data_IF_594928415251
#
_entry.id   IF_594928415251
#
_cell.length_a   1.000
_cell.length_b   1.000
_cell.length_c   1.000
_cell.angle_alpha   90.00
_cell.angle_beta   90.00
_cell.angle_gamma   90.00
#
_symmetry.space_group_name_H-M   'P 1'
#
loop_
_entity.id
_entity.type
_entity.pdbx_description
1 polymer ?
#
# COMPACT_ATOMS: atom_id res chain seq x y z
N UNK A 1 6.68 4.49 36.21
CA UNK A 1 6.20 3.19 35.16
C UNK A 1 7.44 2.34 34.39
N UNK A 2 7.20 1.24 34.15
CA UNK A 2 8.37 0.65 33.67
C UNK A 2 8.94 0.13 32.44
N UNK A 3 9.44 1.81 31.58
CA UNK A 3 9.43 1.36 30.29
C UNK A 3 10.37 0.27 29.55
N UNK A 4 11.46 -0.47 30.42
CA UNK A 4 12.20 -1.39 30.16
C UNK A 4 11.06 -2.46 30.11
N UNK A 5 10.22 -2.87 31.30
CA UNK A 5 8.83 -4.01 30.87
C UNK A 5 8.01 -4.06 29.91
N UNK A 6 7.73 -2.73 29.27
CA UNK A 6 6.84 -2.52 28.40
C UNK A 6 7.35 -2.98 26.97
N UNK A 7 8.66 -2.94 27.25
CA UNK A 7 9.47 -2.73 25.97
C UNK A 7 9.95 -4.47 25.46
N UNK A 8 10.54 -4.87 26.93
CA UNK A 8 10.37 -6.56 27.05
C UNK A 8 9.61 -7.09 26.43
N UNK A 9 7.47 -6.95 26.85
CA UNK A 9 6.87 -7.09 26.83
C UNK A 9 6.44 -7.38 25.13
N UNK A 10 6.56 -6.22 24.21
CA UNK A 10 6.10 -5.69 23.02
C UNK A 10 7.08 -6.61 22.20
N UNK A 11 8.55 -6.86 22.79
CA UNK A 11 9.35 -7.85 21.89
C UNK A 11 9.35 -9.38 21.68
N UNK A 12 8.80 -9.57 23.11
CA UNK A 12 7.75 -11.18 23.01
C UNK A 12 6.86 -11.07 22.50
N UNK A 13 6.21 -10.33 22.20
CA UNK A 13 4.75 -10.56 21.79
C UNK A 13 5.09 -10.30 20.10
N UNK A 14 6.20 -9.55 19.62
CA UNK A 14 6.75 -9.67 18.20
C UNK A 14 7.31 -11.01 17.98
N UNK A 15 7.66 -11.41 18.56
CA UNK A 15 8.24 -13.28 18.49
C UNK A 15 7.05 -13.95 18.04
N UNK A 16 5.90 -13.79 18.82
CA UNK A 16 4.88 -14.50 18.71
C UNK A 16 4.07 -14.78 18.11
N UNK A 17 3.72 -13.34 17.12
CA UNK A 17 3.01 -13.33 15.79
C UNK A 17 3.84 -13.41 14.34
N UNK A 18 5.23 -13.14 14.86
CA UNK A 18 6.58 -13.76 13.55
C UNK A 18 6.18 -15.75 13.46
N UNK A 19 5.51 -15.85 15.11
CA UNK A 19 6.37 -17.71 14.54
C UNK A 19 5.04 -17.89 14.56
N UNK A 20 3.71 -17.07 14.61
CA UNK A 20 2.14 -17.15 14.46
C UNK A 20 2.22 -17.49 12.40
N UNK A 21 3.16 -16.22 12.22
CA UNK A 21 2.71 -16.23 10.49
C UNK A 21 3.67 -17.17 10.12
N UNK A 22 4.40 -17.67 10.46
CA UNK A 22 6.01 -19.08 10.26
C UNK A 22 4.74 -20.46 10.15
N UNK A 23 4.20 -20.39 11.36
CA UNK A 23 2.99 -21.53 11.40
C UNK A 23 2.48 -21.61 10.23
N UNK A 24 1.75 -20.87 9.91
CA UNK A 24 0.67 -20.33 9.07
C UNK A 24 0.72 -20.71 7.98
N UNK A 25 2.45 -20.50 7.27
CA UNK A 25 3.16 -20.39 5.62
C UNK A 25 3.28 -22.18 5.45
N UNK A 26 3.39 -22.90 7.12
CA UNK A 26 3.70 -24.13 7.15
C UNK A 26 2.49 -24.98 6.88
N UNK A 27 1.46 -24.40 7.43
CA UNK A 27 0.61 -25.27 7.36
C UNK A 27 -0.28 -25.25 5.91
N UNK A 28 -0.18 -24.21 5.23
CA UNK A 28 -0.66 -24.07 3.74
C UNK A 28 0.02 -24.81 2.89
N UNK A 29 1.59 -24.71 3.28
CA UNK A 29 2.15 -26.07 2.43
C UNK A 29 1.72 -27.44 2.82
N UNK A 30 0.94 -27.71 3.38
CA UNK A 30 0.18 -28.88 3.96
C UNK A 30 -0.85 -29.15 4.04
N UNK A 31 -1.44 -27.99 3.26
CA UNK A 31 -3.10 -27.57 2.95
C UNK A 31 -3.60 -27.62 3.94
N UNK A 32 -3.32 -27.38 5.39
CA UNK A 32 -4.10 -27.18 6.05
C UNK A 32 -4.98 -25.83 6.10
N UNK A 33 -5.26 -25.04 5.48
CA UNK A 33 -5.47 -23.61 4.91
C UNK A 33 -6.91 -23.52 6.20
N UNK A 34 -7.26 -24.00 6.15
CA UNK A 34 -8.57 -24.09 7.56
C UNK A 34 -7.69 -23.08 8.99
N UNK A 35 -6.40 -23.93 9.60
CA UNK A 35 -5.82 -23.38 10.54
C UNK A 35 -5.17 -22.63 10.42
N UNK A 36 -4.32 -22.04 8.96
CA UNK A 36 -3.55 -21.32 8.57
C UNK A 36 -4.45 -20.00 8.26
N UNK A 37 -5.56 -19.92 7.69
CA UNK A 37 -6.66 -18.57 8.07
C UNK A 37 -6.60 -18.49 9.21
N UNK A 38 -7.18 -19.48 10.52
CA UNK A 38 -7.54 -18.85 11.87
C UNK A 38 -5.86 -18.23 12.60
N UNK A 39 -5.03 -18.43 11.84
CA UNK A 39 -3.85 -17.75 12.32
C UNK A 39 -3.42 -16.73 11.89
N UNK A 40 -3.42 -16.73 10.82
CA UNK A 40 -3.54 -15.13 10.06
C UNK A 40 -4.21 -13.91 10.13
N UNK A 41 -5.53 -14.53 10.31
CA UNK A 41 -6.70 -13.71 10.74
C UNK A 41 -6.46 -13.21 12.63
N UNK A 42 -5.85 -14.23 13.31
CA UNK A 42 -5.68 -13.67 14.66
C UNK A 42 -4.15 -12.72 14.42
N UNK A 43 -3.61 -12.84 13.97
CA UNK A 43 -2.07 -12.22 13.88
C UNK A 43 -2.95 -11.23 13.29
N UNK A 44 -3.38 -10.75 11.77
CA UNK A 44 -4.09 -9.52 11.96
C UNK A 44 -4.39 -8.66 12.80
N UNK A 45 -5.56 -9.04 13.39
CA UNK A 45 -6.11 -8.00 14.45
C UNK A 45 -5.03 -7.86 15.74
N UNK A 46 -4.20 -8.36 15.75
CA UNK A 46 -3.08 -8.02 17.12
C UNK A 46 -2.72 -6.50 17.31
N UNK A 47 -3.31 -5.97 17.71
CA UNK A 47 -2.99 -4.63 17.85
C UNK A 47 -1.56 -3.63 17.41
N UNK A 48 -0.76 -4.33 18.61
CA UNK A 48 1.03 -4.49 18.35
C UNK A 48 1.77 -4.60 16.88
N UNK A 49 0.92 -5.19 15.63
CA UNK A 49 1.44 -5.63 14.64
C UNK A 49 2.04 -4.72 14.06
N UNK A 50 3.38 -4.43 13.61
CA UNK A 50 4.33 -3.85 12.94
C UNK A 50 3.98 -4.25 11.60
N UNK A 51 4.15 -3.43 10.78
CA UNK A 51 4.49 -3.17 9.31
C UNK A 51 4.59 -4.21 8.44
N UNK A 52 6.06 -4.57 8.99
CA UNK A 52 6.57 -5.85 8.56
C UNK A 52 6.00 -7.35 8.34
N UNK A 53 4.85 -7.47 9.75
CA UNK A 53 4.31 -8.86 9.98
C UNK A 53 3.27 -8.29 9.04
N UNK A 54 2.90 -7.03 9.03
CA UNK A 54 1.28 -7.29 8.44
C UNK A 54 1.55 -7.56 6.75
N UNK A 55 2.57 -7.05 6.15
CA UNK A 55 2.73 -7.16 4.83
C UNK A 55 3.35 -8.74 4.72
N UNK A 56 3.73 -9.41 5.38
CA UNK A 56 4.14 -11.06 5.34
C UNK A 56 2.51 -11.22 5.55
N UNK A 57 1.44 -11.30 6.75
CA UNK A 57 -0.09 -11.36 6.57
C UNK A 57 -0.32 -11.05 5.27
N UNK A 58 -0.74 -10.23 4.57
CA UNK A 58 -1.63 -9.35 3.14
C UNK A 58 -0.70 -10.83 1.93
N UNK A 59 0.75 -11.09 2.13
CA UNK A 59 1.19 -12.06 1.27
C UNK A 59 0.96 -12.91 1.24
N UNK A 60 0.24 -13.87 2.51
CA UNK A 60 -0.28 -15.30 2.65
C UNK A 60 -1.58 -15.22 2.39
N UNK A 61 -2.05 -13.63 2.70
CA UNK A 61 -4.09 -13.89 2.63
C UNK A 61 -4.14 -13.52 0.69
N UNK A 62 -3.11 -13.21 0.49
CA UNK A 62 -3.40 -13.35 -1.04
C UNK A 62 -3.16 -14.58 -2.23
N UNK A 63 -2.05 -15.18 -1.36
CA UNK A 63 -2.04 -16.91 -1.61
C UNK A 63 -3.26 -17.68 -1.26
N UNK A 64 -3.97 -17.44 0.01
CA UNK A 64 -4.76 -18.16 0.75
C UNK A 64 -6.23 -18.28 -0.29
N UNK A 65 -6.44 -16.56 -0.36
CA UNK A 65 -7.98 -16.32 -0.79
C UNK A 65 -8.35 -17.56 -2.20
N UNK A 66 -7.34 -17.36 -3.36
CA UNK A 66 -7.77 -18.14 -4.94
C UNK A 66 -7.87 -19.39 -4.86
N UNK A 67 -7.78 -20.18 -3.13
CA UNK A 67 -7.68 -21.52 -3.11
C UNK A 67 -8.24 -22.18 -2.15
N UNK A 68 -8.55 -21.28 -1.11
CA UNK A 68 -9.76 -21.30 0.13
C UNK A 68 -10.47 -20.66 0.15
N UNK A 69 -12.14 -20.93 -0.31
CA UNK A 69 -13.30 -20.25 -0.37
C UNK A 69 -13.68 -19.08 0.84
N UNK A 70 -13.46 -19.63 2.16
CA UNK A 70 -13.28 -19.20 3.05
C UNK A 70 -12.60 -18.16 3.74
N UNK A 71 -11.06 -18.07 2.91
CA UNK A 71 -10.46 -16.80 3.03
C UNK A 71 -10.99 -15.74 2.56
N UNK A 72 -11.47 -15.81 1.45
CA UNK A 72 -12.17 -14.64 1.04
C UNK A 72 -13.21 -13.94 1.70
N UNK A 73 -14.07 -15.03 2.77
CA UNK A 73 -15.04 -14.03 3.60
C UNK A 73 -14.29 -13.19 4.85
N UNK A 74 -13.30 -14.33 5.23
CA UNK A 74 -12.34 -13.89 6.40
C UNK A 74 -11.65 -12.72 5.64
N UNK A 75 -11.20 -12.31 4.60
CA UNK A 75 -10.82 -11.10 4.21
C UNK A 75 -11.42 -9.49 4.16
N UNK A 76 -12.59 -9.91 3.44
CA UNK A 76 -13.86 -9.00 3.02
C UNK A 76 -14.53 -8.50 4.27
N UNK A 77 -14.38 -9.30 5.72
CA UNK A 77 -14.79 -8.82 7.34
C UNK A 77 -13.41 -8.05 7.22
N UNK A 78 -12.30 -8.46 7.58
CA UNK A 78 -11.26 -7.64 7.58
C UNK A 78 -11.47 -6.14 6.65
N UNK A 79 -11.48 -6.32 5.79
CA UNK A 79 -11.74 -5.02 5.35
C UNK A 79 -12.47 -4.15 5.56
N UNK A 80 -13.95 -4.54 5.89
CA UNK A 80 -15.00 -4.03 6.23
C UNK A 80 -15.18 -3.73 7.91
N UNK A 81 -14.46 -4.39 8.62
CA UNK A 81 -13.78 -3.33 10.06
C UNK A 81 -12.26 -2.36 9.41
N UNK A 82 -11.78 -2.05 8.35
CA UNK A 82 -10.73 -0.90 8.30
C UNK A 82 -12.15 0.01 7.65
N UNK A 83 -12.81 0.06 6.83
CA UNK A 83 -13.83 0.71 6.34
C UNK A 83 -14.32 1.45 6.98
N UNK A 84 -14.74 0.63 8.64
CA UNK A 84 -15.63 1.22 9.40
C UNK A 84 -14.57 2.38 10.12
N UNK A 85 -13.62 1.93 10.55
CA UNK A 85 -12.69 3.00 11.13
C UNK A 85 -12.49 4.41 9.78
N UNK A 86 -12.38 3.93 9.03
CA UNK A 86 -12.29 5.22 8.15
C UNK A 86 -13.62 5.95 7.83
N UNK A 87 -14.92 5.36 8.07
CA UNK A 87 -15.96 6.32 7.62
C UNK A 87 -16.28 7.01 9.33
N UNK A 88 -15.73 6.42 10.12
CA UNK A 88 -15.98 6.78 11.35
C UNK A 88 -14.78 8.25 11.57
N UNK A 89 -13.76 8.89 10.50
CA UNK A 89 -12.53 9.15 10.85
C UNK A 89 -12.21 8.72 12.19
N UNK A 90 -11.93 7.47 12.40
CA UNK A 90 -10.95 7.18 13.07
C UNK A 90 -9.86 6.12 12.67
N UNK A 91 -9.46 6.60 11.83
CA UNK A 91 -8.13 6.25 11.29
C UNK A 91 -6.88 7.30 11.02
N UNK A 92 -6.08 6.43 10.51
CA UNK A 92 -4.83 7.32 9.91
C UNK A 92 -4.27 6.60 8.56
N UNK A 93 -3.32 7.06 8.03
CA UNK A 93 -2.45 6.33 6.80
C UNK A 93 -2.43 4.50 6.77
N UNK A 94 -1.97 4.09 8.54
CA UNK A 94 -2.09 2.91 8.40
C UNK A 94 -3.50 2.23 8.24
N UNK A 95 -4.30 2.49 8.25
CA UNK A 95 -5.90 1.93 8.48
C UNK A 95 -6.10 2.25 7.02
N UNK A 96 -5.54 2.94 6.06
CA UNK A 96 -6.52 3.37 4.90
C UNK A 96 -5.34 2.54 3.99
N UNK A 97 -4.19 2.18 4.17
CA UNK A 97 -3.33 1.02 3.58
C UNK A 97 -3.91 -0.35 3.65
N UNK A 98 -3.29 -0.34 4.81
CA UNK A 98 -4.40 -1.78 5.34
C UNK A 98 -6.13 -2.43 4.24
N UNK A 99 -6.74 -1.65 4.65
CA UNK A 99 -7.93 -1.02 3.91
C UNK A 99 -8.10 -1.34 1.86
N UNK A 100 -6.57 -0.06 1.72
CA UNK A 100 -6.64 -0.65 0.15
C UNK A 100 -5.95 -1.84 -0.15
N UNK A 101 -4.88 -2.52 0.64
CA UNK A 101 -4.41 -3.79 0.47
C UNK A 101 -5.41 -4.97 0.22
N UNK A 102 -6.01 -4.78 1.38
CA UNK A 102 -7.55 -5.98 1.21
C UNK A 102 -8.18 -5.65 0.06
N UNK A 103 -9.24 -4.83 -0.37
CA UNK A 103 -9.36 -4.81 -1.54
C UNK A 103 -8.39 -5.31 -3.13
N UNK A 104 -7.53 -4.93 -3.23
CA UNK A 104 -6.13 -5.72 -4.16
C UNK A 104 -6.33 -7.08 -4.05
N UNK A 105 -6.07 -7.81 -2.67
CA UNK A 105 -6.47 -9.31 -2.43
C UNK A 105 -8.07 -9.60 -2.36
N UNK A 106 -8.94 -8.63 -2.91
CA UNK A 106 -10.47 -9.56 -2.54
C UNK A 106 -10.73 -8.81 -4.68
N UNK A 107 -9.57 -8.21 -5.33
CA UNK A 107 -9.71 -8.05 -6.49
C UNK A 107 -10.74 -6.95 -6.86
N UNK A 108 -11.12 -6.26 -5.90
CA UNK A 108 -12.21 -5.09 -5.17
C UNK A 108 -11.71 -3.83 -6.14
N UNK A 109 -11.66 -3.76 -7.40
CA UNK A 109 -11.54 -2.40 -7.98
C UNK A 109 -12.15 -1.41 -7.70
N UNK A 110 -13.48 -1.46 -7.15
CA UNK A 110 -14.35 -0.46 -6.65
C UNK A 110 -14.43 0.22 -5.53
N UNK A 111 -13.84 -0.64 -4.43
CA UNK A 111 -13.94 -0.81 -3.06
C UNK A 111 -13.73 0.20 -2.11
N UNK A 112 -12.59 1.15 -2.85
CA UNK A 112 -12.07 1.86 -2.69
C UNK A 112 -12.62 3.37 -3.39
N UNK A 113 -12.99 3.30 -3.79
CA UNK A 113 -13.62 4.53 -5.00
C UNK A 113 -15.27 4.66 -3.93
N UNK A 114 -16.00 3.74 -4.32
CA UNK A 114 -17.25 3.57 -3.31
C UNK A 114 -17.28 3.50 -1.91
N UNK A 115 -15.86 3.93 -1.35
CA UNK A 115 -15.79 4.85 0.37
C UNK A 115 -15.48 6.00 0.00
N UNK A 116 -14.53 6.23 -0.66
CA UNK A 116 -14.21 7.64 -0.79
C UNK A 116 -15.40 8.43 -1.11
N UNK A 117 -16.03 7.95 -2.04
CA UNK A 117 -17.78 8.80 -2.17
C UNK A 117 -18.64 8.42 -0.82
N UNK A 118 -18.67 8.36 -0.04
CA UNK A 118 -19.40 8.40 1.03
C UNK A 118 -18.60 9.08 2.35
N UNK A 119 -17.26 9.28 1.93
CA UNK A 119 -16.66 10.03 3.20
C UNK A 119 -17.11 11.36 3.18
N UNK A 120 -17.47 12.40 3.87
CA UNK A 120 -17.63 13.72 3.97
C UNK A 120 -16.33 14.67 4.85
N UNK A 121 -15.29 13.72 5.76
CA UNK A 121 -14.08 14.46 5.99
C UNK A 121 -13.24 14.51 5.14
N UNK A 122 -12.68 16.22 4.76
CA UNK A 122 -11.78 16.10 4.40
C UNK A 122 -10.38 15.47 4.20
N UNK A 123 -10.22 15.19 5.69
CA UNK A 123 -8.56 14.85 5.94
C UNK A 123 -8.70 13.65 5.87
N UNK A 124 -9.85 12.49 5.59
CA UNK A 124 -10.10 11.45 5.74
C UNK A 124 -9.91 10.92 4.13
N UNK A 125 -10.70 11.68 3.28
CA UNK A 125 -10.29 11.39 1.98
C UNK A 125 -9.16 12.06 1.51
N UNK A 126 -8.56 12.45 2.06
CA UNK A 126 -7.10 13.39 1.85
C UNK A 126 -6.32 11.74 2.25
N UNK A 127 -6.73 11.30 3.05
CA UNK A 127 -5.50 10.03 3.48
C UNK A 127 -6.14 8.97 2.32
N UNK A 128 -7.30 8.51 1.84
CA UNK A 128 -7.68 8.00 0.87
C UNK A 128 -7.29 7.92 -0.43
N UNK A 129 -6.97 9.34 -1.20
CA UNK A 129 -6.72 9.94 -1.83
C UNK A 129 -6.01 8.72 -3.11
N UNK A 130 -4.66 8.35 -1.95
CA UNK A 130 -3.67 7.73 -2.77
C UNK A 130 -3.79 6.67 -3.27
N UNK A 131 -5.08 5.77 -2.76
CA UNK A 131 -5.46 4.58 -3.42
C UNK A 131 -6.43 4.53 -4.34
N UNK A 132 -7.35 5.79 -4.39
CA UNK A 132 -8.50 6.04 -5.46
C UNK A 132 -8.36 7.19 -6.94
N UNK A 133 -7.25 8.05 -6.66
CA UNK A 133 -6.60 8.60 -7.68
C UNK A 133 -6.76 8.22 -9.39
N UNK A 134 -5.89 7.23 -9.47
CA UNK A 134 -6.50 6.29 -10.53
C UNK A 134 -7.53 5.96 -11.21
N UNK A 135 -8.45 6.19 -10.15
CA UNK A 135 -9.78 5.64 -10.59
C UNK A 135 -11.00 7.14 -10.76
N UNK A 136 -10.30 8.13 -9.95
CA UNK A 136 -10.70 9.07 -10.32
C UNK A 136 -10.34 9.43 -11.39
N UNK A 137 -9.34 9.66 -12.25
CA UNK A 137 -9.08 10.04 -13.29
C UNK A 137 -9.60 8.99 -14.48
N UNK A 138 -10.04 8.05 -14.36
CA UNK A 138 -10.49 6.70 -15.52
C UNK A 138 -12.03 7.41 -15.32
N UNK A 139 -12.36 7.70 -13.97
CA UNK A 139 -13.70 8.67 -13.94
C UNK A 139 -13.82 10.12 -14.57
N UNK A 140 -13.14 10.48 -14.76
CA UNK A 140 -12.87 12.12 -15.38
C UNK A 140 -12.84 12.56 -14.37
N UNK A 141 -12.96 12.73 -13.13
CA UNK A 141 -13.16 13.09 -11.68
C UNK A 141 -12.16 14.00 -11.03
N UNK A 142 -11.09 15.14 -12.21
CA UNK A 142 -9.88 15.39 -12.29
C UNK A 142 -9.42 16.75 -10.73
N UNK A 143 -11.14 17.03 -10.58
CA UNK A 143 -10.55 18.24 -9.66
C UNK A 143 -10.55 17.54 -8.23
N UNK A 144 -11.19 16.61 -8.32
CA UNK A 144 -10.99 15.82 -6.78
C UNK A 144 -9.30 15.45 -6.61
N UNK A 145 -8.67 14.87 -7.52
CA UNK A 145 -7.19 14.51 -7.47
C UNK A 145 -6.17 16.37 -7.51
N UNK A 146 -7.07 17.12 -7.95
CA UNK A 146 -6.27 18.34 -7.81
C UNK A 146 -5.45 18.35 -6.24
N UNK A 147 -5.92 18.35 -5.15
CA UNK A 147 -5.18 18.60 -3.86
C UNK A 147 -3.95 17.37 -3.58
N UNK A 148 -3.76 16.17 -4.85
CA UNK A 148 -2.60 15.07 -4.48
C UNK A 148 -1.70 15.56 -5.83
N UNK A 149 -2.15 15.68 -6.79
CA UNK A 149 -1.40 16.46 -7.76
C UNK A 149 0.47 16.82 -7.22
N UNK A 150 0.68 17.61 -6.44
CA UNK A 150 1.60 18.22 -5.97
C UNK A 150 2.51 16.57 -5.54
N UNK A 151 1.86 16.09 -4.89
CA UNK A 151 2.23 15.07 -3.99
C UNK A 151 2.56 13.89 -5.22
N UNK A 152 1.81 13.41 -6.04
CA UNK A 152 2.32 12.75 -7.50
C UNK A 152 3.08 13.44 -7.96
N UNK A 153 3.23 14.51 -8.44
CA UNK A 153 4.54 15.29 -9.47
C UNK A 153 6.00 15.01 -8.40
N UNK A 154 5.80 15.23 -7.05
CA UNK A 154 6.85 14.72 -5.89
C UNK A 154 7.25 13.57 -6.13
N UNK A 155 6.60 12.58 -5.80
CA UNK A 155 6.55 11.04 -6.59
C UNK A 155 7.43 10.99 -7.48
N UNK A 156 7.01 11.41 -8.99
CA UNK A 156 7.54 10.99 -9.95
C UNK A 156 8.96 11.66 -9.81
N UNK A 157 9.27 12.71 -9.69
CA UNK A 157 10.96 13.49 -9.63
C UNK A 157 11.55 12.60 -8.69
N UNK A 158 11.21 12.07 -7.52
CA UNK A 158 11.78 10.85 -6.79
C UNK A 158 12.01 10.16 -7.57
N UNK A 159 11.39 9.46 -7.96
CA UNK A 159 11.56 8.02 -8.84
C UNK A 159 12.74 8.02 -10.17
N UNK A 160 12.27 9.47 -10.83
CA UNK A 160 13.55 9.64 -12.05
C UNK A 160 14.71 10.03 -11.29
N UNK A 161 14.67 11.34 -10.27
CA UNK A 161 16.00 11.06 -9.77
C UNK A 161 16.80 10.24 -9.06
N UNK A 162 16.30 9.08 -8.45
CA UNK A 162 16.88 7.58 -8.36
C UNK A 162 17.15 6.40 -9.25
N UNK A 163 16.03 7.07 -10.09
CA UNK A 163 16.91 6.15 -11.30
C UNK A 163 18.05 6.54 -12.06
N UNK A 164 18.11 7.84 -12.13
CA UNK A 164 19.71 8.20 -12.38
C UNK A 164 20.02 8.63 -11.48
N UNK A 165 20.26 8.06 -10.21
CA UNK A 165 21.49 8.59 -9.51
C UNK A 165 21.84 6.87 -9.34
N UNK A 166 21.06 5.80 -9.59
CA UNK A 166 21.36 4.34 -9.98
C UNK A 166 22.34 4.22 -11.21
N UNK A 167 21.74 5.30 -12.42
CA UNK A 167 23.18 5.31 -13.64
C UNK A 167 23.76 5.88 -13.60
N UNK A 168 24.35 6.80 -12.58
CA UNK A 168 25.69 7.64 -12.05
C UNK A 168 26.65 6.73 -11.54
N UNK A 169 26.33 5.70 -10.87
CA UNK A 169 26.97 5.38 -9.76
C UNK A 169 26.94 3.53 -9.99
N UNK A 170 27.64 3.00 -11.17
CA UNK A 170 26.67 1.77 -11.53
C UNK A 170 28.30 0.60 -10.81
N UNK A 171 29.12 1.40 -10.27
CA UNK A 171 30.36 0.17 -10.00
C UNK A 171 31.17 1.40 -8.31
N UNK A 172 30.14 1.86 -7.64
CA UNK A 172 30.99 2.24 -6.13
C UNK A 172 31.50 0.21 -5.89
N UNK A 173 32.92 0.24 -5.54
CA UNK A 173 32.95 -1.14 -5.34
C UNK A 173 32.57 -0.97 -3.67
N UNK A 174 32.81 -0.07 -2.80
CA UNK A 174 32.99 0.10 -1.62
C UNK A 174 31.78 0.65 -0.81
N UNK A 175 30.56 1.20 -1.72
CA UNK A 175 28.99 1.42 -1.28
C UNK A 175 28.10 0.18 -1.04
N UNK A 176 27.53 -0.84 -0.03
CA UNK A 176 26.78 -1.45 0.31
C UNK A 176 25.29 -1.48 -0.59
N UNK A 177 25.14 0.07 -1.18
CA UNK A 177 23.74 -0.03 -2.03
C UNK A 177 24.28 -0.97 -3.47
N UNK A 178 25.27 -1.26 -3.77
CA UNK A 178 25.27 -2.21 -5.57
C UNK A 178 24.46 -3.41 -5.76
N UNK A 179 24.05 -3.78 -3.91
CA UNK A 179 22.55 -4.98 -4.35
C UNK A 179 21.22 -4.89 -4.78
N UNK A 180 21.19 -3.87 -4.09
CA UNK A 180 19.37 -3.20 -4.32
C UNK A 180 19.03 -2.64 -6.02
N UNK A 181 19.98 -2.64 -7.20
CA UNK A 181 20.51 -1.79 -8.50
C UNK A 181 19.50 -2.53 -9.22
N UNK A 182 18.87 -3.70 -9.11
CA UNK A 182 18.23 -3.83 -10.25
C UNK A 182 16.29 -4.14 -10.16
N UNK A 183 16.51 -4.60 -8.94
CA UNK A 183 14.76 -4.60 -8.64
C UNK A 183 14.00 -2.85 -8.11
N UNK A 184 15.11 -2.34 -7.38
CA UNK A 184 14.58 -1.00 -7.33
C UNK A 184 14.49 -0.13 -8.39
N UNK A 185 15.89 -0.41 -9.32
CA UNK A 185 15.92 0.25 -10.62
C UNK A 185 14.53 0.01 -11.82
N UNK A 186 14.08 -1.63 -11.46
CA UNK A 186 12.71 -1.69 -12.01
C UNK A 186 11.52 -0.78 -11.36
N UNK A 187 11.50 -1.00 -10.04
CA UNK A 187 10.27 -0.33 -9.61
C UNK A 187 10.35 0.85 -10.18
N UNK A 188 11.21 1.91 -9.37
CA UNK A 188 10.97 3.18 -9.99
C UNK A 188 10.75 3.23 -11.92
N UNK A 189 11.42 2.89 -12.27
CA UNK A 189 11.11 2.66 -14.13
C UNK A 189 9.23 2.62 -14.21
N UNK A 190 9.19 1.83 -13.74
CA UNK A 190 7.51 1.06 -13.29
C UNK A 190 6.54 1.77 -12.79
N UNK A 191 7.08 2.35 -12.00
CA UNK A 191 6.02 4.35 -11.45
C UNK A 191 5.88 5.38 -12.25
N UNK A 192 7.55 5.64 -13.09
CA UNK A 192 7.16 6.49 -14.33
C UNK A 192 6.63 6.21 -14.94
N UNK A 193 6.98 4.98 -16.03
CA UNK A 193 5.90 4.34 -16.85
C UNK A 193 4.10 4.25 -16.55
N UNK A 194 3.90 4.08 -15.12
CA UNK A 194 2.13 3.78 -14.91
C UNK A 194 1.85 4.53 -14.28
N UNK A 195 2.28 6.02 -13.42
CA UNK A 195 1.77 6.99 -12.84
C UNK A 195 2.33 8.29 -13.60
N UNK A 196 3.30 8.52 -14.58
CA UNK A 196 3.58 9.99 -15.61
C UNK A 196 2.76 9.99 -16.26
N UNK A 197 1.66 9.45 -17.09
CA UNK A 197 0.96 9.62 -18.04
C UNK A 197 -0.20 10.26 -18.17
N UNK A 198 -0.72 9.08 -16.19
CA UNK A 198 -1.63 9.77 -15.40
C UNK A 198 -1.48 10.84 -14.88
N UNK A 199 -0.58 11.48 -14.70
CA UNK A 199 0.17 12.86 -13.83
C UNK A 199 -0.02 13.91 -14.65
N UNK A 200 0.17 13.39 -15.64
CA UNK A 200 0.52 14.52 -17.27
C UNK A 200 -1.02 14.73 -17.74
N UNK A 201 -1.72 13.88 -17.83
CA UNK A 201 -3.11 14.02 -18.12
C UNK A 201 -3.82 15.23 -17.06
N UNK A 202 -3.83 15.21 -15.63
CA UNK A 202 -4.53 15.74 -14.95
C UNK A 202 -4.07 17.01 -14.99
N UNK A 203 -2.92 17.04 -14.96
CA UNK A 203 -2.56 18.51 -15.66
C UNK A 203 -3.04 19.27 -16.27
N UNK A 204 -2.81 18.26 -17.61
CA UNK A 204 -3.50 19.40 -18.97
C UNK A 204 -4.72 19.83 -18.88
N UNK A 205 -5.89 18.41 -18.02
CA UNK A 205 -7.28 18.82 -17.83
C UNK A 205 -7.75 19.90 -16.82
N UNK A 206 -6.86 19.87 -15.51
CA UNK A 206 -6.66 21.35 -14.72
C UNK A 206 -6.30 22.69 -15.00
N UNK A 207 -5.91 22.24 -16.62
CA UNK A 207 -5.31 24.01 -17.60
C UNK A 207 -4.00 24.05 -16.54
N UNK A 208 -3.05 23.48 -16.50
CA UNK A 208 -2.07 23.70 -15.21
C UNK A 208 -0.69 23.32 -16.32
N UNK A 209 -0.42 24.22 -17.67
CA UNK A 209 0.25 24.03 -18.88
C UNK A 209 1.96 24.00 -18.31
N UNK A 210 2.10 24.76 -16.64
CA UNK A 210 3.51 24.30 -16.45
C UNK A 210 3.82 23.18 -15.76
N UNK A 211 2.82 22.68 -15.37
CA UNK A 211 2.90 21.41 -14.55
C UNK A 211 3.50 20.14 -15.59
N UNK A 212 1.98 20.22 -16.83
CA UNK A 212 2.49 19.19 -17.46
C UNK A 212 3.84 19.08 -18.25
N UNK A 213 4.51 20.67 -18.52
CA UNK A 213 5.53 20.96 -19.19
C UNK A 213 6.29 19.92 -17.83
N UNK A 214 6.43 20.38 -16.78
CA UNK A 214 7.33 20.05 -15.96
C UNK A 214 7.70 18.27 -16.08
N UNK A 215 6.07 17.58 -15.66
CA UNK A 215 5.94 16.62 -15.57
C UNK A 215 6.58 15.43 -17.11
N UNK A 216 6.16 15.94 -18.30
CA UNK A 216 6.89 16.27 -19.85
C UNK A 216 8.60 15.81 -19.37
N UNK A 217 8.99 16.81 -19.01
CA UNK A 217 10.48 16.46 -18.90
C UNK A 217 11.22 15.78 -17.84
N UNK A 218 10.62 15.45 -17.33
CA UNK A 218 10.75 14.08 -15.95
C UNK A 218 10.66 12.74 -16.64
N UNK A 219 9.62 12.40 -17.38
CA UNK A 219 8.96 11.27 -18.01
C UNK A 219 9.52 10.99 -19.16
N UNK A 220 9.97 12.05 -19.92
CA UNK A 220 10.66 12.37 -21.83
C UNK A 220 12.03 12.07 -21.73
#
# INVERSE_FOLDING_TARGET
MNFHLELLHAMSKTGEIKAQIEEARQLMESADYSTALKLLVSAYEFPEVIDSNKSSIFILLKKLVPVYEPAKSAVLKLRDFEASKILKSDCDYVTVSNFGRLNEILGDENGALNLFDRLIDPIVKDLLLSHVWKDLVRSQRYEEVKPYLESLVGSIFIDAYSYDGVKLFPNDPGSDYVRFDRLEERGHLRNLAEEGPYTFEIALKLDMPEMARRIAEIVL
#
